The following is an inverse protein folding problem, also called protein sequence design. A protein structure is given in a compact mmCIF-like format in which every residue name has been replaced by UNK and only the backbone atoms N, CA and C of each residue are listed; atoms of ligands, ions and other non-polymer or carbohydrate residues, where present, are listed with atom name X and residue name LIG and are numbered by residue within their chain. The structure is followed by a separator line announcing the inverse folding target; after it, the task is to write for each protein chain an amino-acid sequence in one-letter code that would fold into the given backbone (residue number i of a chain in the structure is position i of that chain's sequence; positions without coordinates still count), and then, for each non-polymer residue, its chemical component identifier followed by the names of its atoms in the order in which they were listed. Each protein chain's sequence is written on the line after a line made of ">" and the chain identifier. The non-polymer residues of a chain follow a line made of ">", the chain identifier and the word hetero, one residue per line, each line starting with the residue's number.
data_IF_525211103183
#
_entry.id   IF_525211103183
#
_cell.length_a   1.000
_cell.length_b   1.000
_cell.length_c   1.000
_cell.angle_alpha   90.00
_cell.angle_beta   90.00
_cell.angle_gamma   90.00
#
_symmetry.space_group_name_H-M   'P 1'
#
loop_
_entity.id
_entity.type
_entity.pdbx_description
1 polymer ?
#
# COMPACT_ATOMS: atom_id res chain seq x y z
N UNK A 1 0.13 -4.99 20.58
CA UNK A 1 -1.00 -4.53 19.87
C UNK A 1 -1.34 -5.84 20.10
N UNK A 2 -1.74 -7.13 19.71
CA UNK A 2 -2.10 -8.64 19.86
C UNK A 2 -2.66 -8.42 21.06
N UNK A 3 -2.10 -8.39 22.05
CA UNK A 3 -2.55 -8.92 23.47
C UNK A 3 -3.43 -7.61 24.30
N UNK A 4 -3.28 -6.68 23.58
CA UNK A 4 -4.31 -5.40 23.73
C UNK A 4 -5.61 -5.52 23.03
N UNK A 5 -5.51 -6.26 21.94
CA UNK A 5 -7.02 -6.31 21.38
C UNK A 5 -7.77 -7.49 21.70
N UNK A 6 -7.04 -7.80 23.13
CA UNK A 6 -7.76 -9.11 23.92
C UNK A 6 -6.70 -10.48 23.34
N UNK A 7 -6.65 -10.94 22.44
CA UNK A 7 -6.06 -12.51 21.58
C UNK A 7 -5.12 -12.16 22.55
N UNK A 8 -5.07 -13.96 22.99
CA UNK A 8 -4.28 -14.33 23.98
C UNK A 8 -3.40 -15.65 23.63
N UNK A 9 -3.02 -15.94 22.14
CA UNK A 9 -1.95 -16.53 21.57
C UNK A 9 -0.69 -15.52 21.34
N UNK A 10 0.16 -16.27 21.26
CA UNK A 10 1.73 -15.47 20.61
C UNK A 10 2.03 -15.78 19.13
N UNK A 11 2.27 -14.87 18.72
CA UNK A 11 2.72 -15.10 16.89
C UNK A 11 4.06 -14.55 17.29
N UNK A 12 4.66 -15.38 16.35
CA UNK A 12 5.97 -14.92 15.69
C UNK A 12 6.13 -13.67 15.15
N UNK A 13 7.16 -12.69 15.58
CA UNK A 13 7.30 -11.62 14.59
C UNK A 13 7.91 -12.02 13.28
N UNK A 14 7.21 -12.27 12.37
CA UNK A 14 7.88 -12.46 11.05
C UNK A 14 6.78 -11.25 10.58
N UNK A 15 7.52 -10.63 9.14
CA UNK A 15 7.20 -9.84 8.46
C UNK A 15 5.96 -9.37 8.02
N UNK A 16 5.38 -10.80 7.39
CA UNK A 16 4.18 -11.31 7.44
C UNK A 16 3.23 -10.47 8.39
N UNK A 17 3.51 -11.24 9.31
CA UNK A 17 2.44 -11.45 10.49
C UNK A 17 2.31 -9.63 11.45
N UNK A 18 3.48 -9.10 11.27
CA UNK A 18 3.81 -7.84 11.44
C UNK A 18 2.91 -6.91 10.83
N UNK A 19 2.87 -7.17 9.58
CA UNK A 19 1.84 -6.47 8.07
C UNK A 19 0.68 -6.54 8.60
N UNK A 20 0.58 -8.25 8.80
CA UNK A 20 -0.94 -8.43 8.83
C UNK A 20 -1.52 -7.48 10.43
N UNK A 21 -0.86 -7.25 11.55
CA UNK A 21 -1.16 -6.79 12.63
C UNK A 21 -1.31 -5.17 12.23
N UNK A 22 -0.62 -4.66 11.68
CA UNK A 22 -0.59 -3.49 11.15
C UNK A 22 -1.74 -2.97 10.54
N UNK A 23 -2.73 -3.66 9.66
CA UNK A 23 -3.27 -3.70 8.96
C UNK A 23 -5.12 -3.65 9.79
N UNK A 24 -4.84 -4.58 10.84
CA UNK A 24 -5.87 -4.87 11.44
C UNK A 24 -6.24 -3.41 12.41
N UNK A 25 -4.64 -3.19 12.97
CA UNK A 25 -4.45 -2.25 14.03
C UNK A 25 -4.79 -0.77 13.36
N UNK A 26 -4.14 -0.82 12.32
CA UNK A 26 -4.38 1.19 11.44
C UNK A 26 -5.49 0.85 10.56
N UNK A 27 -6.67 0.45 10.25
CA UNK A 27 -7.63 0.33 9.34
C UNK A 27 -8.23 2.04 9.38
N UNK A 28 -8.25 2.19 8.43
CA UNK A 28 -9.10 3.77 7.67
C UNK A 28 -7.74 4.37 8.27
N UNK A 29 -6.26 4.48 8.57
CA UNK A 29 -5.31 5.40 8.67
C UNK A 29 -4.35 5.75 7.89
N UNK A 30 -4.37 5.05 6.32
CA UNK A 30 -3.81 5.60 5.32
C UNK A 30 -3.00 4.68 5.29
N UNK A 31 -2.21 3.42 6.39
CA UNK A 31 -0.86 2.96 6.21
C UNK A 31 -1.05 1.78 5.16
N UNK A 32 -1.93 1.08 4.69
CA UNK A 32 -1.63 -0.01 4.50
C UNK A 32 -1.48 -0.43 2.88
N UNK A 33 -1.82 0.80 2.48
CA UNK A 33 -0.97 0.72 0.85
C UNK A 33 0.55 0.88 0.97
N UNK A 34 1.14 1.76 1.71
CA UNK A 34 2.68 2.29 1.29
C UNK A 34 3.22 0.65 2.61
N UNK A 35 2.56 -0.37 3.33
CA UNK A 35 3.06 -1.26 3.90
C UNK A 35 3.19 -2.39 2.91
N UNK A 36 2.10 -2.32 1.92
CA UNK A 36 2.10 -3.35 0.93
C UNK A 36 3.13 -3.15 0.00
N UNK A 37 3.53 -1.86 -0.56
CA UNK A 37 4.94 -1.31 -1.41
C UNK A 37 5.91 -1.51 -1.15
N UNK A 38 6.02 -1.16 0.40
CA UNK A 38 7.80 -1.39 0.95
C UNK A 38 7.49 -2.21 1.27
N UNK A 39 7.08 -3.77 1.45
CA UNK A 39 7.44 -5.23 1.49
C UNK A 39 7.65 -5.74 0.16
N UNK A 40 6.94 -5.30 -1.09
CA UNK A 40 6.86 -5.99 -2.26
C UNK A 40 5.22 -6.70 -2.18
N UNK A 41 4.75 -7.07 -1.27
CA UNK A 41 3.59 -7.50 -1.65
C UNK A 41 2.29 -6.89 -2.29
N UNK A 42 2.78 -5.62 -2.43
CA UNK A 42 1.79 -5.23 -3.24
C UNK A 42 0.81 -5.93 -4.71
N UNK A 43 1.65 -6.31 -5.67
CA UNK A 43 1.61 -6.70 -6.54
C UNK A 43 0.43 -8.16 -6.42
N UNK A 44 0.96 -8.70 -5.41
CA UNK A 44 0.16 -10.17 -4.68
C UNK A 44 -1.24 -10.12 -4.12
N UNK A 45 -1.05 -8.50 -3.65
CA UNK A 45 -2.12 -8.07 -2.76
C UNK A 45 -2.92 -7.39 -3.31
N UNK A 46 -2.98 -6.45 -4.20
CA UNK A 46 -4.05 -5.55 -4.89
C UNK A 46 -4.45 -5.96 -6.45
N UNK A 47 -4.92 -7.10 -6.49
CA UNK A 47 -5.60 -7.91 -7.57
C UNK A 47 -6.87 -7.81 -7.57
N UNK A 48 -7.57 -8.00 -8.80
CA UNK A 48 -9.35 -8.44 -8.55
C UNK A 48 -9.27 -9.15 -7.49
N UNK A 49 -10.75 -8.95 -6.59
CA UNK A 49 -11.44 -9.78 -6.15
C UNK A 49 -12.68 -10.53 -6.35
N UNK A 50 -13.28 -11.35 -5.93
CA UNK A 50 -14.36 -12.28 -6.24
C UNK A 50 -15.68 -11.16 -5.75
N UNK A 51 -15.18 -10.26 -5.26
CA UNK A 51 -16.87 -10.14 -4.99
C UNK A 51 -17.00 -8.79 -5.76
N UNK A 52 -15.80 -7.92 -7.05
CA UNK A 52 -15.77 -7.43 -8.03
C UNK A 52 -15.63 -5.83 -7.28
N UNK A 53 -15.38 -5.81 -5.74
CA UNK A 53 -14.85 -4.33 -5.70
C UNK A 53 -13.94 -3.27 -6.08
N UNK A 54 -12.69 -4.37 -6.44
CA UNK A 54 -11.63 -4.06 -7.14
C UNK A 54 -11.59 -4.80 -8.45
N UNK A 55 -11.48 -4.55 -9.40
CA UNK A 55 -11.24 -5.14 -11.09
C UNK A 55 -10.21 -4.78 -11.91
N UNK A 56 -9.29 -4.08 -10.98
CA UNK A 56 -7.55 -4.23 -11.28
C UNK A 56 -6.66 -4.21 -10.83
N UNK A 57 -5.41 -4.71 -11.76
CA UNK A 57 -4.28 -5.22 -10.83
C UNK A 57 -3.16 -3.80 -10.56
N UNK A 58 -2.50 -4.17 -9.37
CA UNK A 58 -1.50 -3.33 -9.20
C UNK A 58 -0.50 -3.40 -9.84
N UNK A 59 0.56 -2.62 -10.58
CA UNK A 59 1.60 -2.77 -11.25
C UNK A 59 2.93 -1.42 -10.69
N UNK A 60 3.83 -1.89 -11.01
CA UNK A 60 5.04 -1.11 -10.28
C UNK A 60 4.97 0.52 -10.55
N UNK A 61 4.27 0.31 -12.05
CA UNK A 61 4.14 2.00 -12.82
C UNK A 61 3.32 2.79 -12.49
N UNK A 62 2.47 1.96 -11.12
CA UNK A 62 1.17 2.66 -10.24
C UNK A 62 1.69 2.99 -8.64
N UNK A 63 3.28 2.80 -8.80
CA UNK A 63 3.96 2.60 -7.29
C UNK A 63 3.09 4.65 -6.77
N UNK A 64 3.29 5.09 -7.22
CA UNK A 64 3.86 6.53 -7.33
C UNK A 64 2.60 7.31 -7.67
N UNK A 65 2.14 8.66 -6.80
CA UNK A 65 1.02 9.05 -7.43
C UNK A 65 1.63 10.13 -8.48
N UNK A 66 0.29 11.11 -9.20
CA UNK A 66 1.08 11.23 -10.48
C UNK A 66 1.60 12.43 -10.06
N UNK A 67 3.00 13.70 -10.15
CA UNK A 67 3.28 14.54 -10.02
C UNK A 67 2.48 15.63 -10.86
N UNK A 68 2.00 16.41 -9.71
CA UNK A 68 0.33 17.61 -10.02
C UNK A 68 0.81 18.27 -11.42
N UNK A 69 0.39 18.27 -12.49
CA UNK A 69 0.48 19.21 -13.80
C UNK A 69 0.97 20.50 -13.60
N UNK A 70 0.25 21.35 -12.59
CA UNK A 70 0.92 22.47 -12.00
C UNK A 70 2.56 22.90 -11.94
N UNK A 71 3.07 21.67 -11.21
CA UNK A 71 4.36 21.66 -10.77
C UNK A 71 5.18 21.06 -12.10
N UNK A 72 4.66 20.44 -13.29
CA UNK A 72 5.17 20.00 -14.19
C UNK A 72 5.65 21.25 -15.03
N UNK A 73 4.66 21.93 -15.48
CA UNK A 73 3.98 22.90 -16.11
C UNK A 73 5.24 24.08 -15.33
N UNK A 74 5.18 24.57 -14.31
CA UNK A 74 6.46 25.35 -13.46
C UNK A 74 7.31 24.85 -13.61
N UNK A 75 8.25 23.80 -13.44
CA UNK A 75 9.25 23.23 -13.68
C UNK A 75 10.16 23.44 -15.19
N UNK A 76 9.40 23.99 -16.22
CA UNK A 76 9.53 24.39 -17.89
C UNK A 76 10.55 23.18 -18.00
N UNK A 77 10.59 21.89 -17.41
CA UNK A 77 11.00 20.87 -18.44
C UNK A 77 12.13 20.40 -17.73
N UNK A 78 12.55 20.83 -16.14
CA UNK A 78 13.55 19.96 -15.67
C UNK A 78 12.71 18.92 -14.66
N UNK A 79 11.25 18.73 -14.16
CA UNK A 79 11.36 17.79 -13.56
C UNK A 79 10.03 17.07 -14.96
N UNK A 80 10.25 15.91 -14.86
CA UNK A 80 9.71 14.91 -15.92
C UNK A 80 8.30 13.99 -15.11
N UNK A 81 7.61 13.81 -15.54
CA UNK A 81 6.24 12.79 -15.23
C UNK A 81 6.90 11.48 -14.72
N UNK A 82 6.12 10.91 -13.73
CA UNK A 82 6.25 8.85 -13.41
C UNK A 82 5.83 8.32 -14.68
N UNK A 83 6.38 7.50 -14.97
CA UNK A 83 6.32 6.47 -15.70
C UNK A 83 4.48 5.37 -15.41
N UNK A 84 4.29 6.08 -16.13
CA UNK A 84 2.82 5.46 -15.41
C UNK A 84 2.42 3.93 -16.43
#
# INVERSE_FOLDING_TARGET
>A
MHGRSGLTDTVDPTIENIINERRLEFVGEGKRYWDLVRTGMAATTLRPDSYGYRTNTWSESKKYLPIPQSEIDAAQGTLTQNNY
#
